data_IF_864544798064
#
_entry.id   IF_864544798064
#
_cell.length_a   1.000
_cell.length_b   1.000
_cell.length_c   1.000
_cell.angle_alpha   90.00
_cell.angle_beta   90.00
_cell.angle_gamma   90.00
#
_symmetry.space_group_name_H-M   'P 1'
#
loop_
_entity.id
_entity.type
_entity.pdbx_description
1 polymer ?
#
# COMPACT_ATOMS: atom_id res chain seq x y z
N UNK A 1 0.77 -16.56 21.88
CA UNK A 1 0.66 -15.19 21.03
C UNK A 1 0.45 -15.46 19.34
N UNK A 2 -1.55 -15.41 19.74
CA UNK A 2 -2.06 -15.12 17.79
C UNK A 2 -1.60 -14.67 16.97
N UNK A 3 -0.74 -14.91 15.64
CA UNK A 3 -0.23 -13.96 14.94
C UNK A 3 -1.19 -13.18 14.34
N UNK A 4 -1.16 -11.70 15.13
CA UNK A 4 -2.15 -10.97 14.74
C UNK A 4 -2.12 -10.38 12.66
N UNK A 5 -3.12 -11.07 12.57
CA UNK A 5 -3.41 -11.57 11.12
C UNK A 5 -3.90 -10.30 10.24
N UNK A 6 -3.44 -9.66 9.22
CA UNK A 6 -3.83 -8.55 8.38
C UNK A 6 -4.95 -9.01 7.60
N UNK A 7 -5.86 -8.36 7.20
CA UNK A 7 -7.01 -8.67 6.49
C UNK A 7 -6.88 -7.66 5.32
N UNK A 8 -6.81 -8.05 4.07
CA UNK A 8 -7.17 -7.21 2.40
C UNK A 8 -8.47 -6.82 1.80
N UNK A 9 -8.97 -5.77 1.93
CA UNK A 9 -9.89 -5.38 1.39
C UNK A 9 -9.50 -4.42 0.14
N UNK A 10 -10.34 -4.66 -1.11
CA UNK A 10 -10.64 -3.70 -2.24
C UNK A 10 -11.02 -2.55 -1.34
N UNK A 11 -10.26 -0.94 -1.75
CA UNK A 11 -10.24 0.14 -1.51
C UNK A 11 -11.65 0.79 -1.75
N UNK A 12 -12.91 1.31 -1.01
CA UNK A 12 -13.95 2.53 -1.54
C UNK A 12 -13.96 3.31 -1.45
N UNK A 13 -14.57 3.94 -1.64
CA UNK A 13 -14.47 5.96 -2.14
C UNK A 13 -14.02 6.37 -0.52
N UNK A 14 -15.03 5.67 0.38
CA UNK A 14 -14.86 6.77 1.61
C UNK A 14 -13.41 6.63 2.43
N UNK A 15 -12.83 5.22 1.91
CA UNK A 15 -11.56 4.74 2.67
C UNK A 15 -10.22 5.53 1.99
N UNK A 16 -10.45 5.78 0.17
CA UNK A 16 -9.82 6.46 -0.49
C UNK A 16 -9.60 8.00 0.05
N UNK A 17 -10.68 8.58 0.27
CA UNK A 17 -10.98 9.85 0.98
C UNK A 17 -9.64 10.17 2.27
N UNK A 18 -10.23 9.02 2.97
CA UNK A 18 -9.68 8.53 4.22
C UNK A 18 -7.72 8.56 3.96
N UNK A 19 -7.50 7.69 3.49
CA UNK A 19 -6.29 7.52 2.51
C UNK A 19 -5.93 8.79 1.99
N UNK A 20 -6.76 9.80 1.45
CA UNK A 20 -6.28 11.38 1.07
C UNK A 20 -5.80 11.63 1.84
N UNK A 21 -6.07 12.30 3.62
CA UNK A 21 -5.96 12.63 4.14
C UNK A 21 -4.40 11.78 4.93
N UNK A 22 -3.83 10.73 4.47
CA UNK A 22 -2.63 10.40 4.93
C UNK A 22 -1.40 10.68 3.81
N UNK A 23 -1.89 11.54 2.52
CA UNK A 23 -0.74 11.70 2.06
C UNK A 23 0.59 13.09 2.35
N UNK A 24 -0.28 13.78 3.35
CA UNK A 24 0.36 15.24 3.32
C UNK A 24 1.83 14.11 4.78
N UNK A 25 1.21 13.06 5.24
CA UNK A 25 2.14 12.42 6.39
C UNK A 25 2.81 11.36 6.14
N UNK A 26 2.02 10.22 4.85
CA UNK A 26 2.84 8.98 4.62
C UNK A 26 2.79 9.23 2.77
N UNK A 27 4.40 9.50 2.94
CA UNK A 27 4.75 8.98 1.55
C UNK A 27 4.88 7.05 1.41
N UNK A 28 3.86 7.29 0.20
CA UNK A 28 3.68 6.08 -0.49
C UNK A 28 5.03 5.39 -0.91
N UNK A 29 5.62 4.27 -0.22
CA UNK A 29 6.85 3.92 -0.14
C UNK A 29 6.73 2.92 -1.48
N UNK A 30 7.40 3.02 -2.39
CA UNK A 30 7.26 2.26 -3.49
C UNK A 30 8.25 1.45 -3.93
N UNK A 31 8.04 -0.14 -3.99
CA UNK A 31 9.12 -0.73 -4.25
C UNK A 31 9.08 -1.53 -5.94
N UNK A 32 9.31 -0.94 -6.80
CA UNK A 32 10.16 -0.38 -8.30
C UNK A 32 11.07 -0.44 -8.52
N UNK A 33 11.24 -1.29 -9.93
CA UNK A 33 12.25 -1.75 -10.62
C UNK A 33 11.73 -0.52 -12.18
N UNK A 34 11.26 0.08 -11.76
CA UNK A 34 11.29 1.63 -12.75
C UNK A 34 12.53 2.05 -13.24
N UNK A 35 12.43 2.41 -14.11
CA UNK A 35 14.17 3.24 -14.73
C UNK A 35 14.08 5.21 -14.36
N UNK A 36 14.90 5.65 -13.66
CA UNK A 36 14.97 6.81 -13.27
C UNK A 36 15.20 7.42 -14.91
N UNK A 37 14.45 8.21 -15.47
CA UNK A 37 15.63 8.94 -17.17
C UNK A 37 15.47 10.48 -16.43
N UNK A 38 16.39 10.68 -16.63
CA UNK A 38 17.14 12.34 -16.50
C UNK A 38 16.62 13.12 -14.85
N UNK A 39 16.60 12.24 -14.09
CA UNK A 39 16.66 12.46 -12.77
C UNK A 39 14.83 12.24 -12.25
N UNK A 40 14.05 11.59 -13.34
CA UNK A 40 12.79 11.56 -13.25
C UNK A 40 12.18 10.32 -13.41
N UNK A 41 11.62 9.73 -12.17
CA UNK A 41 10.86 8.25 -12.38
C UNK A 41 9.86 8.28 -13.30
N UNK A 42 9.90 7.44 -13.88
CA UNK A 42 8.96 6.91 -15.35
C UNK A 42 7.46 6.94 -14.24
N UNK A 43 6.50 7.21 -14.35
CA UNK A 43 4.74 7.45 -13.91
C UNK A 43 4.80 5.68 -14.25
N UNK A 44 4.10 4.94 -13.66
CA UNK A 44 3.32 3.60 -13.74
C UNK A 44 2.58 3.15 -14.70
N UNK A 45 1.63 2.32 -15.15
CA UNK A 45 1.14 2.07 -16.60
C UNK A 45 -0.33 2.62 -15.56
N UNK A 46 -1.40 2.92 -16.14
CA UNK A 46 -2.90 3.55 -16.30
C UNK A 46 -3.56 2.44 -15.08
N UNK A 47 -3.53 1.15 -15.37
CA UNK A 47 -3.76 0.25 -14.42
C UNK A 47 -3.12 0.24 -12.98
N UNK A 48 -4.17 0.48 -12.32
CA UNK A 48 -3.91 0.35 -10.50
C UNK A 48 -5.00 -0.27 -10.15
N UNK A 49 -4.68 -1.26 -8.59
CA UNK A 49 -5.45 -1.73 -7.92
C UNK A 49 -4.96 -1.04 -6.78
N UNK A 50 -6.02 -0.47 -5.81
CA UNK A 50 -5.82 -0.05 -4.71
C UNK A 50 -6.74 -1.19 -2.95
N UNK A 51 -5.72 -1.07 -2.57
CA UNK A 51 -6.39 -2.57 -1.00
C UNK A 51 -5.70 -1.71 0.04
N UNK A 52 -6.97 -1.11 1.00
CA UNK A 52 -6.24 -1.36 1.95
C UNK A 52 -6.33 -2.74 3.05
N UNK A 53 -5.57 -2.74 4.42
CA UNK A 53 -5.53 -3.50 5.20
C UNK A 53 -5.84 -3.21 6.52
N UNK A 54 -6.12 -3.88 7.67
CA UNK A 54 -6.69 -3.99 8.90
C UNK A 54 -6.24 -4.78 9.58
N UNK A 55 -6.06 -4.38 11.28
CA UNK A 55 -4.98 -5.30 11.64
C UNK A 55 -6.31 -6.12 13.00
N UNK A 56 -6.19 -7.35 13.73
CA UNK A 56 -7.26 -7.41 14.11
C UNK A 56 -7.62 -6.63 15.64
N UNK A 57 -8.92 -6.57 15.92
CA UNK A 57 -8.76 -5.32 16.87
C UNK A 57 -8.87 -3.71 16.80
N UNK A 58 -8.56 -3.64 15.30
CA UNK A 58 -8.58 -2.16 14.93
C UNK A 58 -9.72 -2.25 13.76
N UNK A 59 -10.68 -1.15 14.00
CA UNK A 59 -12.03 -0.99 13.41
C UNK A 59 -11.52 -0.88 11.43
N UNK A 60 -10.49 0.64 12.02
CA UNK A 60 -10.16 1.58 11.11
C UNK A 60 -8.77 0.66 10.27
N UNK A 61 -8.85 1.07 8.85
CA UNK A 61 -7.83 0.74 8.00
C UNK A 61 -6.43 1.15 8.50
N UNK A 62 -5.20 0.16 8.78
CA UNK A 62 -4.05 0.62 8.66
C UNK A 62 -3.09 1.08 7.95
N UNK A 63 -3.57 0.52 6.85
CA UNK A 63 -2.81 1.07 5.71
C UNK A 63 -3.32 0.65 4.48
N UNK A 64 -2.75 0.89 3.36
CA UNK A 64 -3.35 0.93 2.14
C UNK A 64 -2.26 -0.04 1.41
N UNK A 65 -2.22 -0.15 0.21
CA UNK A 65 -1.31 -1.22 -0.53
C UNK A 65 -1.95 -0.19 -1.93
N UNK A 66 -1.32 0.05 -2.82
CA UNK A 66 -1.03 0.17 -4.28
C UNK A 66 -0.49 -0.44 -5.33
N UNK A 67 -1.09 -1.23 -5.95
CA UNK A 67 -0.59 -2.35 -7.22
C UNK A 67 -0.68 -1.53 -8.41
N UNK A 68 0.49 -1.54 -9.44
CA UNK A 68 0.69 -0.67 -10.55
C UNK A 68 1.76 -1.79 -10.97
N UNK A 69 2.01 -1.70 -12.75
CA UNK A 69 3.11 -2.09 -13.53
C UNK A 69 2.68 -4.03 -13.58
N UNK A 70 1.56 -4.13 -13.71
CA UNK A 70 1.16 -5.39 -14.37
C UNK A 70 1.75 -6.04 -15.40
N UNK A 71 2.44 -6.93 -15.31
CA UNK A 71 3.44 -8.05 -16.05
C UNK A 71 2.15 -8.97 -15.94
N UNK A 72 1.64 -9.54 -17.28
CA UNK A 72 0.92 -10.84 -17.69
C UNK A 72 2.20 -11.90 -17.87
N UNK A 73 3.04 -11.51 -18.48
CA UNK A 73 4.01 -12.98 -18.92
C UNK A 73 4.79 -13.40 -17.90
N UNK A 74 5.28 -12.43 -16.78
CA UNK A 74 5.30 -13.16 -15.40
C UNK A 74 4.96 -12.67 -14.07
N UNK A 75 3.59 -13.06 -14.76
CA UNK A 75 2.36 -13.11 -13.79
C UNK A 75 2.55 -12.06 -12.07
N UNK A 76 3.49 -11.04 -12.40
CA UNK A 76 3.93 -9.91 -11.58
C UNK A 76 3.72 -8.32 -11.42
N UNK A 77 3.64 -8.21 -10.36
CA UNK A 77 2.96 -6.47 -10.27
C UNK A 77 3.76 -5.95 -9.34
N UNK A 78 4.02 -4.43 -9.66
CA UNK A 78 4.99 -3.48 -8.78
C UNK A 78 3.95 -3.15 -7.37
N UNK A 79 4.20 -2.33 -6.73
CA UNK A 79 4.13 -2.25 -5.55
C UNK A 79 4.12 -0.91 -4.30
N UNK A 80 3.47 -0.27 -3.98
CA UNK A 80 3.83 0.73 -2.90
C UNK A 80 2.91 0.61 -2.12
N UNK A 81 3.13 1.32 -0.75
CA UNK A 81 2.28 1.20 0.70
C UNK A 81 2.40 2.42 1.15
N UNK A 82 1.41 2.64 2.31
CA UNK A 82 1.82 3.52 3.25
C UNK A 82 0.67 3.09 4.14
N UNK A 83 1.37 3.05 6.25
CA UNK A 83 0.61 2.90 6.54
C UNK A 83 0.01 4.42 7.45
N UNK A 84 -0.79 4.24 7.85
CA UNK A 84 -1.68 5.09 8.43
C UNK A 84 -0.90 5.62 9.89
N UNK A 85 -0.61 6.95 9.50
CA UNK A 85 0.44 7.48 11.14
C UNK A 85 -0.26 7.36 12.20
N UNK A 86 -1.14 6.97 12.58
CA UNK A 86 -1.99 7.07 13.75
C UNK A 86 -1.26 5.33 14.51
N UNK A 87 -1.07 4.47 13.76
CA UNK A 87 -0.23 3.10 13.97
C UNK A 87 0.72 2.56 13.68
N UNK A 88 1.63 3.95 13.94
CA UNK A 88 3.13 4.13 12.92
C UNK A 88 4.23 3.09 15.08
N UNK A 89 4.98 2.53 14.55
CA UNK A 89 5.80 2.26 15.51
C UNK A 89 5.59 0.86 16.30
N UNK A 90 3.83 0.17 15.53
CA UNK A 90 3.67 -0.92 15.79
C UNK A 90 4.08 -2.24 15.59
N UNK A 91 4.97 -1.89 14.21
CA UNK A 91 5.19 -2.85 13.43
C UNK A 91 4.21 -3.58 12.49
N UNK A 92 2.97 -2.83 11.95
CA UNK A 92 2.07 -2.82 11.14
C UNK A 92 2.78 -3.12 9.90
N UNK A 93 3.30 -2.27 9.38
CA UNK A 93 3.87 -2.04 8.07
C UNK A 93 5.03 -3.40 7.70
N UNK A 94 6.01 -3.67 8.65
CA UNK A 94 6.50 -4.97 8.68
C UNK A 94 6.39 -6.32 8.56
N UNK A 95 5.38 -6.02 9.45
CA UNK A 95 4.22 -7.50 9.19
C UNK A 95 3.70 -7.74 7.92
N UNK A 96 2.84 -6.33 7.27
CA UNK A 96 2.20 -6.44 5.86
C UNK A 96 3.46 -6.88 4.69
N UNK A 97 4.73 -6.65 4.53
CA UNK A 97 6.28 -6.96 4.17
C UNK A 97 6.09 -8.42 3.96
N UNK A 98 5.53 -8.83 4.57
CA UNK A 98 6.34 -10.73 5.29
C UNK A 98 4.79 -11.53 4.09
N UNK A 99 3.99 -11.07 3.63
CA UNK A 99 3.20 -11.50 2.57
C UNK A 99 3.22 -11.52 1.34
#
# INVERSE_FOLDING_TARGET
MTADRLRFETMTSSQAMAATQWKDTCRLEERTCRPVVNGVRVPPTDRKSNLVFFEDGISEAVGRVQCFDFNSRNRSAKFGYCGNPLYRCRGVSKRMRLI
#
